data_IF_451855886814
#
_entry.id   IF_451855886814
#
_cell.length_a   1.000
_cell.length_b   1.000
_cell.length_c   1.000
_cell.angle_alpha   90.00
_cell.angle_beta   90.00
_cell.angle_gamma   90.00
#
_symmetry.space_group_name_H-M   'P 1'
#
loop_
_entity.id
_entity.type
_entity.pdbx_description
1 polymer ?
#
# COMPACT_ATOMS: atom_id res chain seq x y z
N UNK A 1 -25.49 7.91 -29.70
CA UNK A 1 -24.83 9.45 -29.76
C UNK A 1 -25.58 10.10 -30.54
N UNK A 2 -25.68 10.07 -31.98
CA UNK A 2 -26.63 10.76 -32.80
C UNK A 2 -28.04 11.84 -32.58
N UNK A 3 -28.72 10.83 -31.84
CA UNK A 3 -29.97 11.79 -31.63
C UNK A 3 -29.46 12.55 -30.05
N UNK A 4 -28.80 12.04 -28.97
CA UNK A 4 -28.00 13.02 -28.19
C UNK A 4 -27.49 14.18 -28.81
N UNK A 5 -26.82 14.00 -29.89
CA UNK A 5 -26.48 15.69 -30.38
C UNK A 5 -27.43 16.57 -31.21
N UNK A 6 -28.01 15.99 -32.05
CA UNK A 6 -29.44 16.07 -32.61
C UNK A 6 -30.04 17.05 -31.36
N UNK A 7 -30.57 16.32 -30.15
CA UNK A 7 -31.27 17.04 -29.32
C UNK A 7 -30.36 18.20 -28.37
N UNK A 8 -28.99 18.18 -28.40
CA UNK A 8 -28.01 19.11 -27.84
C UNK A 8 -27.92 18.78 -26.44
N UNK A 9 -27.43 17.23 -26.61
CA UNK A 9 -26.90 16.39 -24.80
C UNK A 9 -25.61 15.83 -25.52
N UNK A 10 -24.97 15.94 -24.56
CA UNK A 10 -23.60 14.93 -24.17
C UNK A 10 -24.68 13.74 -24.15
N UNK A 11 -23.71 12.98 -24.41
CA UNK A 11 -24.38 11.69 -23.81
C UNK A 11 -23.04 10.53 -23.14
N UNK A 12 -23.01 9.97 -22.51
CA UNK A 12 -22.39 8.99 -21.64
C UNK A 12 -23.17 7.43 -21.42
N UNK A 13 -22.60 6.67 -21.38
CA UNK A 13 -23.15 5.23 -21.44
C UNK A 13 -22.03 4.16 -20.51
N UNK A 14 -22.55 3.88 -19.68
CA UNK A 14 -21.65 2.74 -18.88
C UNK A 14 -22.54 1.23 -18.45
N UNK A 15 -21.95 0.38 -19.36
CA UNK A 15 -22.74 -0.96 -19.97
C UNK A 15 -24.34 -0.70 -20.30
N UNK A 16 -25.36 -0.81 -19.55
CA UNK A 16 -26.86 -0.37 -19.38
C UNK A 16 -27.51 1.00 -18.91
N UNK A 17 -26.48 1.69 -18.07
CA UNK A 17 -26.73 2.87 -17.86
C UNK A 17 -26.50 3.77 -18.54
N UNK A 18 -27.86 4.66 -19.19
CA UNK A 18 -27.42 5.49 -20.27
C UNK A 18 -27.51 6.95 -19.77
N UNK A 19 -26.58 7.97 -19.83
CA UNK A 19 -27.19 9.10 -19.22
C UNK A 19 -26.72 10.55 -20.37
N UNK A 20 -27.77 11.18 -19.86
CA UNK A 20 -28.05 12.52 -21.10
C UNK A 20 -28.09 14.03 -20.46
N UNK A 21 -27.07 14.75 -20.38
CA UNK A 21 -26.45 16.37 -20.16
C UNK A 21 -26.45 16.95 -20.86
N UNK A 22 -27.47 18.20 -20.84
CA UNK A 22 -27.47 19.66 -20.96
C UNK A 22 -26.83 20.96 -20.16
N UNK A 23 -26.99 21.42 -21.42
CA UNK A 23 -26.84 23.05 -20.45
C UNK A 23 -28.42 23.99 -20.93
N UNK A 24 -29.05 23.14 -21.50
CA UNK A 24 -30.17 24.08 -22.17
C UNK A 24 -31.07 23.83 -20.56
N UNK A 25 -32.04 25.32 -20.96
CA UNK A 25 -32.92 25.43 -19.69
C UNK A 25 -34.52 24.10 -19.83
N UNK A 26 -34.31 23.77 -20.65
CA UNK A 26 -35.38 22.89 -20.75
C UNK A 26 -34.81 21.77 -21.30
N UNK A 27 -35.68 20.65 -20.35
CA UNK A 27 -34.53 19.11 -21.13
C UNK A 27 -35.71 18.89 -23.05
N UNK A 28 -34.41 18.21 -23.28
CA UNK A 28 -34.89 17.86 -24.65
C UNK A 28 -36.52 16.52 -24.90
N UNK A 29 -37.16 17.37 -25.20
CA UNK A 29 -38.26 16.17 -25.68
C UNK A 29 -38.31 15.04 -26.15
N UNK A 30 -37.33 15.01 -27.17
CA UNK A 30 -37.05 13.90 -28.08
C UNK A 30 -36.02 12.70 -27.06
N UNK A 31 -35.55 12.99 -26.02
CA UNK A 31 -34.77 12.36 -24.39
C UNK A 31 -35.87 12.08 -23.69
N UNK A 32 -36.45 13.11 -23.23
CA UNK A 32 -37.31 12.73 -22.00
C UNK A 32 -38.62 13.81 -22.09
N UNK A 33 -39.31 13.39 -20.86
CA UNK A 33 -40.33 14.26 -20.29
C UNK A 33 -40.71 14.30 -19.08
N UNK A 34 -41.10 14.98 -18.21
CA UNK A 34 -42.07 14.16 -16.47
C UNK A 34 -43.11 13.56 -17.09
N UNK A 35 -43.53 12.53 -16.13
CA UNK A 35 -45.06 11.62 -15.90
C UNK A 35 -45.73 12.97 -15.50
N UNK A 36 -46.95 13.10 -16.20
CA UNK A 36 -47.77 13.80 -16.24
C UNK A 36 -48.53 13.32 -15.24
N UNK A 37 -48.96 12.00 -15.08
CA UNK A 37 -50.27 11.14 -14.89
C UNK A 37 -49.96 10.78 -13.54
N UNK A 38 -48.43 10.68 -12.39
CA UNK A 38 -48.56 10.76 -11.29
C UNK A 38 -48.51 11.74 -10.19
N UNK A 39 -49.03 12.74 -10.56
CA UNK A 39 -49.10 13.75 -9.67
C UNK A 39 -47.64 14.96 -9.95
N UNK A 40 -48.07 16.22 -9.35
CA UNK A 40 -46.53 17.23 -9.22
C UNK A 40 -45.81 16.90 -8.45
N UNK A 41 -45.72 16.27 -8.04
CA UNK A 41 -44.24 15.61 -6.65
C UNK A 41 -43.64 14.22 -7.31
N UNK A 42 -44.21 13.24 -8.31
CA UNK A 42 -43.48 12.45 -9.25
C UNK A 42 -42.37 13.03 -9.83
N UNK A 43 -41.14 12.68 -9.24
CA UNK A 43 -39.80 12.47 -10.06
C UNK A 43 -39.73 12.04 -10.99
N UNK A 44 -40.67 11.16 -11.90
CA UNK A 44 -40.29 9.90 -12.64
C UNK A 44 -40.46 10.70 -13.80
N UNK A 45 -39.66 10.33 -15.29
CA UNK A 45 -39.20 10.69 -15.97
C UNK A 45 -39.83 9.75 -16.99
N UNK A 46 -39.99 10.01 -18.00
CA UNK A 46 -40.67 8.88 -19.51
C UNK A 46 -39.51 9.73 -20.33
N UNK A 47 -38.46 8.21 -21.83
CA UNK A 47 -37.98 8.28 -22.10
C UNK A 47 -38.82 8.95 -23.28
N UNK A 48 -38.42 10.16 -24.28
CA UNK A 48 -38.86 10.66 -25.63
C UNK A 48 -39.34 9.70 -26.50
N UNK A 49 -39.57 9.68 -26.99
CA UNK A 49 -40.34 8.78 -28.18
C UNK A 49 -39.16 7.97 -29.20
N UNK A 50 -37.88 9.41 -29.77
CA UNK A 50 -37.04 8.76 -30.54
C UNK A 50 -35.99 8.37 -29.70
N UNK A 51 -35.84 8.83 -28.74
CA UNK A 51 -35.08 7.83 -28.01
C UNK A 51 -35.34 6.20 -27.66
N UNK A 52 -36.86 6.24 -27.29
CA UNK A 52 -37.69 4.82 -26.99
C UNK A 52 -37.70 3.71 -28.53
N UNK A 53 -37.27 4.44 -29.09
CA UNK A 53 -37.09 3.62 -30.90
C UNK A 53 -36.21 3.39 -30.75
N UNK A 54 -34.89 4.17 -30.51
CA UNK A 54 -33.81 3.74 -30.87
C UNK A 54 -33.90 2.84 -30.06
N UNK A 55 -33.57 2.78 -28.80
CA UNK A 55 -33.15 1.91 -27.62
C UNK A 55 -34.13 -0.05 -28.22
N UNK A 56 -35.32 0.31 -28.24
CA UNK A 56 -36.22 -0.84 -29.15
C UNK A 56 -35.51 -1.49 -30.07
N UNK A 57 -35.21 -0.59 -31.18
CA UNK A 57 -35.00 -1.06 -32.33
C UNK A 57 -33.62 -1.91 -32.03
N UNK A 58 -32.42 -1.70 -30.80
CA UNK A 58 -31.85 -2.25 -30.33
C UNK A 58 -32.12 -3.62 -29.40
N UNK A 59 -33.15 -3.75 -29.24
CA UNK A 59 -33.67 -5.03 -28.76
C UNK A 59 -33.54 -5.00 -27.42
N UNK A 60 -33.26 -3.53 -26.61
CA UNK A 60 -33.48 -3.14 -25.53
C UNK A 60 -34.98 -2.57 -24.98
N UNK A 61 -35.38 -2.73 -23.47
CA UNK A 61 -36.33 -2.20 -23.07
C UNK A 61 -36.18 -1.22 -21.77
N UNK A 62 -36.52 0.24 -21.98
CA UNK A 62 -35.98 1.20 -21.08
C UNK A 62 -36.88 0.38 -19.36
N UNK A 63 -36.48 1.18 -18.20
CA UNK A 63 -36.80 0.58 -16.80
C UNK A 63 -37.56 2.13 -16.23
N UNK A 64 -38.70 1.98 -16.48
CA UNK A 64 -39.47 3.44 -16.22
C UNK A 64 -39.43 3.84 -14.49
N UNK A 65 -39.35 3.22 -13.65
CA UNK A 65 -38.34 3.08 -12.42
C UNK A 65 -37.41 3.70 -12.00
N UNK A 66 -36.28 3.27 -13.14
CA UNK A 66 -35.03 3.67 -12.78
C UNK A 66 -34.87 5.30 -13.73
N UNK A 67 -35.78 6.03 -14.66
CA UNK A 67 -35.89 6.91 -15.58
C UNK A 67 -36.13 8.05 -14.69
N UNK A 68 -35.37 8.67 -14.60
CA UNK A 68 -35.14 10.20 -13.72
C UNK A 68 -33.99 11.20 -14.38
N UNK A 69 -34.84 12.77 -14.02
CA UNK A 69 -33.89 13.53 -14.40
C UNK A 69 -33.07 14.18 -13.11
N UNK A 70 -31.92 14.64 -13.27
CA UNK A 70 -31.42 15.11 -12.19
C UNK A 70 -30.85 16.47 -12.29
N UNK A 71 -31.95 17.73 -11.36
CA UNK A 71 -31.13 18.85 -11.10
C UNK A 71 -30.40 19.40 -11.17
N UNK A 72 -29.70 20.48 -11.64
CA UNK A 72 -28.14 21.18 -11.26
C UNK A 72 -28.19 21.65 -9.59
N UNK A 73 -29.58 21.64 -9.43
CA UNK A 73 -29.23 22.11 -7.61
C UNK A 73 -29.64 21.15 -6.81
N UNK A 74 -29.84 19.87 -7.14
CA UNK A 74 -29.70 18.60 -6.59
C UNK A 74 -28.33 17.69 -6.86
N UNK A 75 -28.33 16.84 -5.80
CA UNK A 75 -26.97 16.04 -6.13
C UNK A 75 -27.14 14.98 -7.06
N UNK A 76 -26.32 15.33 -8.41
CA UNK A 76 -26.12 14.88 -9.22
C UNK A 76 -25.65 13.50 -9.16
N UNK A 77 -25.62 12.29 -9.72
CA UNK A 77 -25.17 10.76 -9.60
C UNK A 77 -25.08 10.23 -10.76
N UNK A 78 -23.76 10.13 -11.10
CA UNK A 78 -24.13 8.79 -12.34
C UNK A 78 -22.83 8.14 -11.73
N UNK A 79 -23.31 6.73 -12.49
CA UNK A 79 -22.50 5.75 -12.24
C UNK A 79 -21.77 5.59 -10.76
N UNK A 80 -22.37 6.06 -9.70
CA UNK A 80 -22.13 5.75 -7.90
C UNK A 80 -21.60 7.36 -8.02
N UNK A 81 -20.97 7.83 -8.92
CA UNK A 81 -20.31 9.40 -8.25
C UNK A 81 -20.80 10.47 -8.69
N UNK A 82 -20.78 11.38 -7.35
CA UNK A 82 -21.63 12.97 -7.65
C UNK A 82 -20.61 13.40 -8.77
N UNK A 83 -21.63 14.14 -9.55
CA UNK A 83 -20.63 15.09 -10.67
C UNK A 83 -21.15 16.35 -10.93
N UNK A 84 -21.67 16.94 -10.12
CA UNK A 84 -22.55 18.45 -9.92
C UNK A 84 -21.55 19.30 -10.24
N UNK A 85 -20.03 19.10 -9.93
CA UNK A 85 -19.05 20.54 -10.47
C UNK A 85 -17.69 19.90 -10.96
N UNK A 86 -17.16 18.99 -10.13
CA UNK A 86 -16.04 17.52 -10.23
C UNK A 86 -16.42 16.62 -9.87
N UNK A 87 -15.73 15.39 -10.29
CA UNK A 87 -16.10 14.17 -9.53
C UNK A 87 -15.84 14.16 -8.35
N UNK A 88 -16.86 13.33 -7.84
CA UNK A 88 -16.50 13.34 -5.80
C UNK A 88 -17.48 12.25 -5.44
N UNK A 89 -17.02 12.07 -4.28
CA UNK A 89 -17.73 10.91 -3.50
C UNK A 89 -18.72 11.03 -2.72
N UNK A 90 -19.65 10.43 -2.34
CA UNK A 90 -20.98 10.80 -1.36
C UNK A 90 -19.92 10.66 -0.14
N UNK A 91 -20.53 11.90 0.92
CA UNK A 91 -19.87 12.32 2.02
C UNK A 91 -20.24 11.07 2.75
N UNK A 92 -20.95 10.29 2.80
CA UNK A 92 -21.71 9.05 3.82
C UNK A 92 -20.89 8.27 3.45
N UNK A 93 -20.18 7.90 2.45
CA UNK A 93 -18.97 6.66 2.12
C UNK A 93 -18.04 7.40 2.47
N UNK A 94 -17.37 8.79 2.52
CA UNK A 94 -16.00 8.85 3.36
C UNK A 94 -16.09 9.35 4.87
N UNK A 95 -17.11 9.41 5.36
CA UNK A 95 -17.33 9.23 6.63
C UNK A 95 -17.01 7.65 7.14
N UNK A 96 -18.39 6.64 6.53
CA UNK A 96 -18.00 5.37 6.83
C UNK A 96 -16.66 4.56 6.55
N UNK A 97 -15.68 4.94 5.48
CA UNK A 97 -13.98 4.39 5.64
C UNK A 97 -13.92 5.12 6.75
N UNK A 98 -13.60 6.34 7.03
CA UNK A 98 -12.96 7.18 7.99
C UNK A 98 -13.47 6.36 9.96
N UNK A 99 -15.07 6.36 9.80
CA UNK A 99 -15.33 5.60 10.85
C UNK A 99 -14.65 4.14 11.14
N UNK A 100 -14.43 3.60 9.88
CA UNK A 100 -14.21 1.66 9.68
C UNK A 100 -12.55 1.83 10.16
N UNK A 101 -11.62 2.92 9.95
CA UNK A 101 -10.56 2.89 10.21
C UNK A 101 -9.91 2.84 11.60
N UNK A 102 -10.96 4.00 11.87
CA UNK A 102 -10.80 3.95 13.65
C UNK A 102 -11.35 3.33 14.43
N UNK A 103 -12.78 1.88 14.05
CA UNK A 103 -12.55 0.95 14.91
C UNK A 103 -11.83 0.17 14.38
N UNK A 104 -11.23 0.51 13.52
CA UNK A 104 -9.87 -0.68 13.20
C UNK A 104 -8.68 -0.53 13.87
N UNK A 105 -8.37 0.36 14.47
CA UNK A 105 -7.03 0.77 15.05
C UNK A 105 -7.31 1.14 16.57
N UNK A 106 -8.45 1.17 16.65
CA UNK A 106 -9.02 1.31 18.47
C UNK A 106 -8.88 -0.12 18.95
N UNK A 107 -9.76 -0.63 17.67
CA UNK A 107 -10.30 -2.56 18.38
C UNK A 107 -9.61 -3.18 17.56
N UNK A 108 -9.42 -3.23 16.74
CA UNK A 108 -8.72 -4.86 15.89
C UNK A 108 -9.53 -5.06 14.89
N UNK A 109 -10.73 -4.78 14.46
CA UNK A 109 -11.58 -4.95 13.41
C UNK A 109 -13.11 -3.87 13.59
N UNK A 110 -13.42 -3.98 12.22
CA UNK A 110 -14.57 -2.96 11.81
C UNK A 110 -15.91 -4.14 10.95
N UNK A 111 -17.15 -3.34 10.93
CA UNK A 111 -18.05 -3.78 9.97
C UNK A 111 -18.88 -2.75 8.58
N UNK A 112 -18.90 -3.47 7.66
CA UNK A 112 -19.70 -3.26 6.39
C UNK A 112 -20.96 -3.84 6.48
N UNK A 113 -21.84 -3.29 5.15
CA UNK A 113 -22.91 -3.90 4.59
C UNK A 113 -22.24 -4.60 3.38
N UNK A 114 -22.48 -5.94 3.92
CA UNK A 114 -22.49 -6.97 2.83
C UNK A 114 -23.18 -7.66 2.49
N UNK A 115 -23.33 -8.69 1.52
CA UNK A 115 -24.09 -9.59 0.95
C UNK A 115 -24.10 -10.83 1.81
N UNK A 116 -25.06 -11.47 2.51
CA UNK A 116 -25.19 -12.44 2.81
C UNK A 116 -25.94 -13.03 2.28
N UNK A 117 -25.71 -14.88 2.65
CA UNK A 117 -26.12 -15.93 1.92
C UNK A 117 -27.13 -16.22 3.19
N UNK A 118 -28.36 -16.29 3.10
CA UNK A 118 -28.86 -17.17 4.30
C UNK A 118 -30.42 -18.40 3.77
N UNK A 119 -30.45 -19.03 3.41
CA UNK A 119 -31.53 -20.32 2.89
C UNK A 119 -31.86 -20.06 1.79
N UNK A 120 -30.37 -19.59 0.93
CA UNK A 120 -30.93 -19.17 -0.57
C UNK A 120 -30.91 -17.85 -0.78
N UNK A 121 -31.44 -17.40 0.14
CA UNK A 121 -31.72 -16.02 0.24
C UNK A 121 -30.66 -15.04 0.32
N UNK A 122 -30.75 -13.77 -1.01
CA UNK A 122 -29.68 -13.09 -0.47
C UNK A 122 -29.93 -11.75 -0.21
N UNK A 123 -29.53 -11.08 1.29
CA UNK A 123 -29.67 -10.14 1.84
C UNK A 123 -28.32 -9.19 2.24
N UNK A 124 -28.49 -7.70 2.64
CA UNK A 124 -27.63 -6.92 2.64
C UNK A 124 -27.26 -6.92 4.35
N UNK A 125 -26.53 -7.40 4.74
CA UNK A 125 -26.78 -6.72 6.11
C UNK A 125 -25.43 -7.10 7.10
N UNK A 126 -25.18 -6.35 7.87
CA UNK A 126 -23.71 -6.05 8.87
C UNK A 126 -22.84 -7.15 9.17
N UNK A 127 -21.72 -7.00 8.84
CA UNK A 127 -20.63 -8.16 9.11
C UNK A 127 -19.45 -7.60 9.34
N UNK A 128 -18.48 -8.36 9.42
CA UNK A 128 -17.15 -8.04 9.73
C UNK A 128 -16.44 -8.07 8.64
N UNK A 129 -16.04 -6.81 8.51
CA UNK A 129 -15.22 -6.02 7.27
C UNK A 129 -13.43 -7.33 7.38
N UNK A 130 -13.21 -7.07 5.82
CA UNK A 130 -11.72 -7.79 5.87
C UNK A 130 -10.64 -6.80 5.70
N UNK A 131 -9.73 -6.54 6.29
CA UNK A 131 -8.55 -5.74 5.73
C UNK A 131 -8.66 -5.19 4.09
N UNK A 132 -8.57 -6.13 2.98
CA UNK A 132 -8.47 -5.98 1.69
C UNK A 132 -9.75 -4.76 1.15
N UNK A 133 -10.97 -5.46 2.37
CA UNK A 133 -11.98 -4.71 1.36
C UNK A 133 -12.04 -3.08 2.00
N UNK A 134 -11.33 -2.67 3.48
CA UNK A 134 -11.45 -1.13 3.48
C UNK A 134 -10.21 -0.79 2.50
N UNK A 135 -9.50 -1.23 2.44
CA UNK A 135 -7.87 -1.02 1.72
C UNK A 135 -8.30 -0.96 0.08
N UNK A 136 -9.37 -1.59 -0.38
CA UNK A 136 -9.81 -0.73 -1.75
C UNK A 136 -10.80 0.10 -1.55
N UNK A 137 -11.54 0.59 -0.45
CA UNK A 137 -12.16 1.64 -0.08
C UNK A 137 -11.51 3.12 -0.18
N UNK A 138 -10.38 2.64 0.59
CA UNK A 138 -9.53 3.87 0.77
C UNK A 138 -8.50 4.44 -0.35
N UNK A 139 -8.72 3.21 -1.26
CA UNK A 139 -7.84 3.21 -2.54
C UNK A 139 -8.69 4.29 -3.76
N UNK A 140 -9.73 3.38 -3.71
CA UNK A 140 -11.03 4.62 -4.50
C UNK A 140 -11.38 5.93 -4.02
N UNK A 141 -11.35 6.43 -2.32
CA UNK A 141 -11.23 7.60 -2.07
C UNK A 141 -9.99 8.22 -2.49
N UNK A 142 -8.99 7.81 -2.47
CA UNK A 142 -7.75 8.31 -2.48
C UNK A 142 -7.81 8.72 -4.47
N UNK A 143 -7.94 7.87 -5.11
CA UNK A 143 -7.68 8.09 -6.63
C UNK A 143 -8.98 8.78 -7.22
N UNK A 144 -10.04 9.39 -6.35
CA UNK A 144 -11.39 10.42 -6.74
C UNK A 144 -10.18 11.86 -6.26
N UNK A 145 -9.46 11.80 -5.36
CA UNK A 145 -9.13 13.12 -4.53
C UNK A 145 -7.38 13.42 -5.52
N UNK A 146 -6.80 12.53 -5.93
CA UNK A 146 -5.58 12.49 -6.42
C UNK A 146 -6.25 12.63 -8.22
N UNK A 147 -7.09 11.79 -8.42
CA UNK A 147 -7.92 12.71 -10.06
C UNK A 147 -8.02 14.35 -9.89
N UNK A 148 -8.71 14.49 -8.87
CA UNK A 148 -9.31 15.93 -8.97
C UNK A 148 -7.70 16.81 -8.47
N UNK A 149 -7.44 16.68 -7.41
CA UNK A 149 -6.06 17.38 -7.66
C UNK A 149 -4.84 17.77 -8.92
N UNK A 150 -4.83 16.66 -9.55
CA UNK A 150 -4.59 16.39 -11.23
C UNK A 150 -5.02 17.64 -11.73
N UNK A 151 -6.71 18.57 -11.72
CA UNK A 151 -6.99 18.93 -12.45
C UNK A 151 -7.22 20.53 -11.82
N UNK A 152 -7.04 20.56 -10.79
CA UNK A 152 -6.92 22.09 -9.93
C UNK A 152 -5.48 22.63 -10.10
N UNK A 153 -4.10 21.79 -10.14
CA UNK A 153 -2.85 22.09 -9.88
C UNK A 153 -2.76 22.65 -8.27
N UNK A 154 -3.92 22.89 -7.59
CA UNK A 154 -3.72 22.79 -6.19
C UNK A 154 -3.72 21.78 -5.40
N UNK A 155 -1.79 21.02 -5.14
CA UNK A 155 -2.01 20.35 -4.23
C UNK A 155 -1.19 20.73 -2.47
N UNK A 156 -2.15 20.92 -1.46
CA UNK A 156 -1.45 21.47 -0.65
C UNK A 156 -0.49 20.96 0.06
N UNK A 157 0.54 21.56 1.00
CA UNK A 157 1.84 21.11 1.45
C UNK A 157 1.08 19.69 2.71
N UNK A 158 2.25 18.87 2.12
CA UNK A 158 1.93 17.55 3.19
C UNK A 158 0.62 16.54 2.93
N UNK A 159 0.36 15.88 3.44
CA UNK A 159 -0.58 14.88 3.67
C UNK A 159 -2.53 15.52 3.79
N UNK A 160 -3.40 15.41 3.39
CA UNK A 160 -4.30 15.75 3.33
C UNK A 160 -5.25 15.05 4.53
N UNK A 161 -6.69 15.00 4.74
CA UNK A 161 -7.10 14.31 5.91
C UNK A 161 -7.59 12.67 5.53
N UNK A 162 -7.81 12.83 3.98
CA UNK A 162 -8.16 11.67 3.55
C UNK A 162 -6.36 10.68 3.90
N UNK A 163 -5.34 11.34 3.09
CA UNK A 163 -4.14 10.78 3.03
C UNK A 163 -3.62 10.16 4.48
N UNK A 164 -4.06 11.00 5.54
CA UNK A 164 -3.63 11.22 6.98
C UNK A 164 -4.66 9.56 7.65
N UNK A 165 -5.78 9.53 6.84
CA UNK A 165 -6.38 8.38 7.30
C UNK A 165 -5.87 7.04 6.68
N UNK A 166 -5.86 6.82 5.49
CA UNK A 166 -5.04 6.01 4.97
C UNK A 166 -4.05 5.12 5.08
N UNK A 167 -3.08 6.53 5.34
CA UNK A 167 -1.96 6.43 5.73
C UNK A 167 -1.61 5.56 7.14
N UNK A 168 -2.74 5.55 8.06
CA UNK A 168 -3.09 5.60 9.61
C UNK A 168 -3.55 3.63 9.19
N UNK A 169 -4.23 3.44 8.47
CA UNK A 169 -4.69 1.63 8.21
C UNK A 169 -3.72 1.25 7.28
N UNK A 170 -2.53 1.76 6.55
CA UNK A 170 -1.32 1.19 6.08
C UNK A 170 -0.47 1.14 7.26
N UNK A 171 -0.43 1.81 8.29
CA UNK A 171 1.04 1.47 9.33
C UNK A 171 0.02 0.37 10.35
N UNK A 172 -1.17 0.58 10.17
CA UNK A 172 -2.00 -0.65 11.23
C UNK A 172 -1.58 -2.02 10.42
N UNK A 173 -2.05 -2.10 9.00
CA UNK A 173 -2.30 -2.99 8.76
C UNK A 173 -1.06 -3.71 7.77
N UNK A 174 0.29 -3.21 8.11
CA UNK A 174 1.65 -3.64 7.50
C UNK A 174 2.26 -4.01 9.06
N UNK A 175 2.20 -3.07 9.46
CA UNK A 175 3.59 -3.14 10.73
C UNK A 175 3.07 -3.11 12.11
N UNK A 176 1.39 -2.69 12.72
CA UNK A 176 1.28 -2.72 13.71
C UNK A 176 0.24 -4.26 13.90
N UNK A 177 -0.30 -4.46 12.72
CA UNK A 177 -0.85 -5.74 13.08
C UNK A 177 -0.25 -6.52 12.12
N UNK A 178 0.82 -6.87 12.00
CA UNK A 178 1.47 -7.75 10.78
C UNK A 178 1.75 -8.88 11.37
N UNK A 179 0.81 -10.16 10.30
CA UNK A 179 0.91 -11.50 10.62
C UNK A 179 2.91 -11.88 10.76
N UNK A 180 3.52 -11.97 10.52
CA UNK A 180 4.76 -12.36 10.33
C UNK A 180 5.94 -11.34 10.58
N UNK A 181 7.04 -11.61 11.14
CA UNK A 181 8.18 -10.44 10.78
C UNK A 181 8.32 -9.72 10.21
N UNK A 182 8.36 -8.33 9.65
CA UNK A 182 8.75 -7.30 9.37
C UNK A 182 10.22 -6.84 8.66
N UNK A 183 10.56 -7.23 7.38
CA UNK A 183 11.89 -6.81 7.80
C UNK A 183 11.63 -5.49 6.60
N UNK A 184 12.07 -4.19 6.64
CA UNK A 184 12.55 -3.43 6.19
C UNK A 184 14.14 -2.78 5.99
N UNK A 185 14.42 -2.51 4.86
CA UNK A 185 15.83 -2.75 4.38
C UNK A 185 16.08 -1.31 4.18
N UNK A 186 17.57 -0.77 3.47
CA UNK A 186 17.31 0.25 3.09
C UNK A 186 17.06 0.73 1.16
N UNK A 187 16.45 -0.17 0.48
CA UNK A 187 16.41 -0.27 -0.38
C UNK A 187 15.71 -2.04 -1.54
N UNK A 188 15.31 -1.80 -2.33
CA UNK A 188 15.09 -2.97 -3.02
C UNK A 188 16.50 -4.21 -3.31
N UNK A 189 17.46 -3.73 -3.44
CA UNK A 189 18.64 -4.85 -3.58
C UNK A 189 19.17 -5.26 -2.38
N UNK A 190 18.76 -4.75 -1.31
CA UNK A 190 19.00 -5.55 0.40
C UNK A 190 18.10 -6.97 0.23
N UNK A 191 16.76 -6.68 -0.23
CA UNK A 191 15.40 -7.65 -0.27
C UNK A 191 16.00 -8.83 -1.15
N UNK A 192 16.24 -8.29 -2.11
CA UNK A 192 17.18 -9.32 -2.91
C UNK A 192 18.22 -10.50 -2.37
N UNK A 193 19.28 -9.31 -1.63
CA UNK A 193 19.92 -10.28 -1.16
C UNK A 193 19.56 -11.39 0.19
N UNK A 194 18.92 -10.82 0.81
CA UNK A 194 18.66 -11.37 2.32
C UNK A 194 17.35 -12.36 2.03
N UNK A 195 16.73 -12.12 1.28
CA UNK A 195 15.80 -12.92 0.41
C UNK A 195 16.53 -14.58 -0.20
N UNK A 196 17.63 -14.21 -0.75
CA UNK A 196 18.59 -15.24 -1.37
C UNK A 196 19.43 -16.24 -0.18
N UNK A 197 19.56 -15.18 0.73
CA UNK A 197 20.39 -15.81 1.94
C UNK A 197 20.11 -16.67 2.97
N UNK A 198 18.33 -15.85 3.05
CA UNK A 198 17.55 -17.01 3.58
C UNK A 198 17.37 -18.06 3.57
N UNK A 199 17.07 -18.18 1.43
CA UNK A 199 16.43 -19.73 0.96
C UNK A 199 18.48 -20.38 1.09
N UNK A 200 19.16 -19.66 1.01
CA UNK A 200 20.28 -20.33 0.33
C UNK A 200 20.62 -21.15 2.41
N UNK A 201 20.73 -21.05 3.48
CA UNK A 201 20.80 -21.12 4.56
C UNK A 201 19.52 -21.63 5.07
N UNK A 202 18.24 -21.87 4.65
CA UNK A 202 16.96 -22.20 5.01
C UNK A 202 17.32 -23.17 6.47
N UNK A 203 17.78 -24.39 6.05
CA UNK A 203 17.82 -25.16 7.05
C UNK A 203 18.92 -24.74 8.48
N UNK A 204 19.68 -23.71 8.18
CA UNK A 204 20.22 -23.23 9.48
C UNK A 204 19.52 -22.12 10.58
N UNK A 205 18.23 -21.72 9.38
CA UNK A 205 17.79 -20.62 10.09
C UNK A 205 16.31 -21.03 9.67
N UNK A 206 15.36 -21.72 10.75
CA UNK A 206 14.09 -22.25 10.80
C UNK A 206 12.81 -21.29 11.43
N UNK A 207 13.33 -20.64 12.05
CA UNK A 207 12.58 -19.17 12.47
C UNK A 207 12.30 -17.91 11.34
N UNK A 208 13.30 -18.06 10.61
CA UNK A 208 13.45 -17.51 8.91
C UNK A 208 12.53 -17.95 8.14
N UNK A 209 12.74 -19.61 7.78
CA UNK A 209 12.05 -19.67 6.85
C UNK A 209 11.66 -21.72 7.27
N UNK A 210 11.02 -22.42 6.42
CA UNK A 210 10.58 -23.44 6.29
C UNK A 210 11.55 -24.00 4.95
N UNK A 211 11.78 -25.21 5.17
CA UNK A 211 11.93 -26.09 4.10
C UNK A 211 10.61 -27.16 4.50
N UNK A 212 9.93 -27.38 3.15
CA UNK A 212 8.93 -28.33 3.56
C UNK A 212 9.05 -29.41 2.49
N UNK A 213 8.48 -30.69 2.36
CA UNK A 213 8.80 -31.85 2.11
C UNK A 213 9.34 -32.26 0.79
N UNK A 214 8.74 -31.42 -0.21
CA UNK A 214 8.63 -31.03 -1.35
C UNK A 214 10.04 -30.23 -1.77
N UNK A 215 10.97 -29.99 -0.84
CA UNK A 215 12.13 -29.09 -0.80
C UNK A 215 12.24 -27.44 -1.34
N UNK A 216 10.41 -27.07 -1.08
CA UNK A 216 10.07 -25.60 -1.40
C UNK A 216 10.15 -24.84 0.35
N UNK A 217 10.97 -23.93 -0.21
CA UNK A 217 11.41 -22.82 0.89
C UNK A 217 10.57 -21.42 1.10
N UNK A 218 9.65 -21.90 1.97
CA UNK A 218 8.56 -20.84 2.30
C UNK A 218 9.47 -20.27 3.42
N UNK A 219 9.59 -18.66 3.44
CA UNK A 219 9.80 -17.41 4.31
C UNK A 219 8.88 -17.32 5.24
N UNK A 220 9.02 -17.58 6.43
CA UNK A 220 8.16 -16.92 7.66
C UNK A 220 8.71 -15.42 8.11
N UNK A 221 9.31 -14.62 7.34
CA UNK A 221 9.31 -13.16 7.55
C UNK A 221 9.42 -12.49 6.09
N UNK A 222 8.83 -11.45 6.15
CA UNK A 222 8.48 -10.87 5.26
C UNK A 222 9.09 -9.69 4.92
N UNK A 223 9.81 -9.36 3.79
CA UNK A 223 10.35 -8.11 3.17
C UNK A 223 9.70 -6.83 2.85
N UNK A 224 9.75 -5.75 3.17
CA UNK A 224 9.12 -5.24 2.07
C UNK A 224 9.48 -4.35 1.19
N UNK A 225 8.46 -4.42 -0.15
CA UNK A 225 8.85 -4.54 -0.98
C UNK A 225 9.01 -3.33 -2.20
N UNK A 226 8.97 -2.15 -1.07
CA UNK A 226 8.85 -1.06 -1.82
C UNK A 226 7.90 -0.71 -3.11
N UNK A 227 6.47 -0.47 -3.02
CA UNK A 227 5.74 -0.55 -4.37
C UNK A 227 6.04 0.89 -4.80
N UNK A 228 5.81 0.78 -6.07
CA UNK A 228 6.36 2.34 -6.89
C UNK A 228 3.98 2.59 -7.14
N UNK A 229 3.39 2.55 -5.77
CA UNK A 229 2.43 3.14 -6.02
C UNK A 229 1.69 4.11 -4.57
N UNK A 230 0.60 4.62 -4.49
CA UNK A 230 0.42 5.50 -3.15
C UNK A 230 0.57 4.76 -2.29
N UNK A 231 0.77 3.74 -1.67
CA UNK A 231 1.46 2.84 -0.46
C UNK A 231 2.47 3.39 -0.50
N UNK A 232 3.65 3.67 -1.12
CA UNK A 232 4.87 4.43 -0.76
C UNK A 232 4.92 5.43 -0.88
N UNK A 233 4.23 6.71 -1.47
CA UNK A 233 3.95 7.98 -0.84
C UNK A 233 3.11 8.08 0.35
N UNK A 234 2.30 7.38 0.33
CA UNK A 234 1.42 7.70 2.17
C UNK A 234 2.58 7.09 3.13
N UNK A 235 3.57 6.10 3.12
CA UNK A 235 4.25 4.97 3.91
C UNK A 235 5.30 6.24 4.05
N UNK A 236 5.86 7.06 2.99
CA UNK A 236 6.84 7.62 2.87
C UNK A 236 8.22 7.18 2.56
N UNK A 237 7.83 5.79 1.70
CA UNK A 237 9.00 4.80 1.76
C UNK A 237 8.98 4.57 0.49
N UNK A 238 9.04 5.90 -0.35
CA UNK A 238 9.34 5.95 -1.96
C UNK A 238 10.19 5.90 -2.48
N UNK A 239 11.27 6.23 -2.23
CA UNK A 239 12.65 6.22 -2.25
C UNK A 239 13.36 5.75 -1.07
N UNK A 240 14.33 5.07 -1.81
CA UNK A 240 15.15 3.75 -0.74
C UNK A 240 16.35 4.85 0.06
N UNK A 241 16.72 4.62 0.60
CA UNK A 241 17.74 5.43 1.57
C UNK A 241 17.51 5.63 3.64
N UNK A 242 18.82 6.01 3.75
CA UNK A 242 19.18 6.12 5.42
C UNK A 242 18.21 7.16 6.01
N UNK A 243 18.50 8.33 4.92
CA UNK A 243 17.20 9.06 5.77
C UNK A 243 15.73 9.03 5.52
N UNK A 244 15.37 8.36 4.75
CA UNK A 244 13.77 7.63 4.70
C UNK A 244 13.65 7.11 5.86
N UNK A 245 14.17 6.08 6.00
CA UNK A 245 14.07 5.03 6.85
C UNK A 245 14.17 5.49 8.45
N UNK A 246 14.71 6.80 8.46
CA UNK A 246 15.19 7.69 9.30
C UNK A 246 13.47 8.61 9.69
N UNK A 247 12.93 9.22 8.92
CA UNK A 247 11.79 9.83 8.78
C UNK A 247 11.24 8.58 9.16
N UNK A 248 10.92 7.33 8.39
CA UNK A 248 9.38 6.64 8.85
C UNK A 248 10.03 5.92 10.16
N UNK A 249 11.19 5.83 11.02
CA UNK A 249 11.09 5.21 12.12
C UNK A 249 10.37 6.32 13.42
N UNK A 250 10.78 7.41 13.14
CA UNK A 250 10.08 8.88 13.68
C UNK A 250 9.14 8.61 14.10
N UNK A 251 7.99 8.76 12.55
CA UNK A 251 6.63 8.88 12.15
C UNK A 251 5.82 8.15 12.88
N UNK A 252 6.86 6.47 12.44
CA UNK A 252 6.10 5.07 12.78
C UNK A 252 5.49 4.91 14.76
N UNK A 253 6.69 5.53 15.29
CA UNK A 253 6.59 5.62 16.73
C UNK A 253 5.59 6.90 16.94
N UNK A 254 4.84 7.80 16.51
CA UNK A 254 4.42 8.71 16.27
C UNK A 254 2.72 8.14 16.44
N UNK A 255 2.54 7.48 15.44
CA UNK A 255 1.37 7.27 14.89
C UNK A 255 1.16 5.80 15.72
N UNK A 256 1.76 4.94 15.87
CA UNK A 256 1.45 3.91 16.65
C UNK A 256 1.23 3.99 18.17
N UNK A 257 1.58 5.50 18.77
CA UNK A 257 0.89 6.09 19.86
C UNK A 257 -0.49 6.12 20.10
N UNK A 258 -1.50 6.10 19.33
CA UNK A 258 -2.85 6.47 19.26
C UNK A 258 -3.30 5.48 19.32
N UNK A 259 -2.72 4.02 18.84
CA UNK A 259 -3.39 2.88 18.23
C UNK A 259 -3.61 2.20 19.87
N UNK A 260 -4.81 1.26 20.01
CA UNK A 260 -5.72 0.98 20.65
C UNK A 260 -5.72 -0.68 20.41
N UNK A 261 -5.86 -1.12 19.75
CA UNK A 261 -6.60 -2.42 18.81
C UNK A 261 -4.84 -3.09 19.27
N UNK A 262 -5.44 -4.55 19.26
CA UNK A 262 -4.48 -5.31 19.66
C UNK A 262 -3.45 -5.65 18.51
N UNK A 263 -2.39 -5.48 19.12
CA UNK A 263 -1.18 -6.13 18.10
C UNK A 263 -0.12 -6.07 18.61
N UNK A 264 0.84 -5.69 17.50
CA UNK A 264 2.76 -5.42 18.05
C UNK A 264 3.10 -6.93 17.85
N UNK A 265 2.40 -8.26 17.44
CA UNK A 265 2.58 -9.61 17.51
C UNK A 265 3.94 -10.00 16.98
N UNK A 266 4.27 -9.46 16.26
CA UNK A 266 5.42 -9.55 15.27
C UNK A 266 6.44 -8.52 15.24
N UNK A 267 7.51 -8.58 14.73
CA UNK A 267 8.81 -7.44 15.35
C UNK A 267 8.65 -6.89 13.63
N UNK A 268 9.02 -5.46 13.67
CA UNK A 268 9.32 -4.71 12.28
C UNK A 268 10.64 -4.48 12.41
N UNK A 269 11.80 -5.00 11.62
CA UNK A 269 13.08 -4.99 11.90
C UNK A 269 13.68 -4.12 10.65
N UNK A 270 14.08 -2.77 11.26
CA UNK A 270 14.98 -2.33 10.44
C UNK A 270 16.22 -2.44 10.32
N UNK A 271 16.64 -3.01 8.67
CA UNK A 271 18.21 -3.69 8.18
C UNK A 271 18.67 -2.20 7.55
N UNK A 272 19.76 -1.87 8.70
CA UNK A 272 20.73 -0.86 7.51
C UNK A 272 22.08 -1.37 7.66
N UNK A 273 23.00 -0.51 6.88
CA UNK A 273 24.26 -0.40 7.07
C UNK A 273 24.88 -0.08 8.21
N UNK A 274 26.17 -0.78 8.23
CA UNK A 274 26.98 -0.14 9.55
C UNK A 274 28.35 0.91 9.52
N UNK A 275 27.75 2.06 8.56
CA UNK A 275 28.59 2.79 7.86
C UNK A 275 28.15 4.27 8.03
N UNK A 276 28.97 5.28 7.82
CA UNK A 276 29.26 6.79 7.61
C UNK A 276 27.28 6.98 6.81
N UNK A 277 27.02 6.18 6.00
CA UNK A 277 25.81 6.46 5.45
C UNK A 277 24.60 6.07 5.86
N UNK A 278 24.55 5.42 7.15
CA UNK A 278 23.49 5.27 8.14
C UNK A 278 23.49 6.30 9.74
N UNK A 279 24.33 7.35 9.47
CA UNK A 279 24.46 8.09 10.76
C UNK A 279 23.18 8.72 10.49
N UNK A 280 22.28 9.11 10.26
CA UNK A 280 20.67 9.06 9.94
C UNK A 280 20.03 8.34 11.48
N UNK A 281 19.75 6.90 10.46
CA UNK A 281 19.31 6.29 11.43
C UNK A 281 19.69 6.00 12.80
N UNK A 282 21.26 5.88 13.15
CA UNK A 282 21.49 6.08 14.17
C UNK A 282 21.20 7.10 15.38
N UNK A 283 21.57 7.94 14.67
CA UNK A 283 20.95 9.76 15.26
C UNK A 283 19.35 9.17 15.92
N UNK A 284 18.63 8.97 14.99
CA UNK A 284 16.82 8.83 15.31
C UNK A 284 16.99 7.93 16.24
N UNK A 285 17.84 6.59 15.79
CA UNK A 285 17.28 5.65 17.28
C UNK A 285 17.91 6.23 18.83
N UNK A 286 19.19 6.66 18.27
CA UNK A 286 19.67 7.48 20.13
C UNK A 286 18.44 8.25 20.19
N UNK A 287 18.05 9.27 19.58
CA UNK A 287 16.95 10.78 20.32
C UNK A 287 15.59 9.23 20.42
N UNK A 288 15.30 8.60 20.32
CA UNK A 288 14.16 7.47 20.53
C UNK A 288 14.23 6.80 21.53
N UNK A 289 15.53 6.58 21.87
CA UNK A 289 15.56 5.40 23.13
C UNK A 289 16.78 6.04 24.35
N UNK A 290 17.41 7.53 24.06
CA UNK A 290 18.35 7.67 24.69
C UNK A 290 19.52 6.90 25.04
N UNK A 291 20.13 6.26 24.01
CA UNK A 291 20.63 5.59 24.65
C UNK A 291 21.82 5.57 22.59
N UNK A 292 22.94 5.84 22.51
CA UNK A 292 23.96 5.25 21.69
C UNK A 292 24.08 3.86 20.89
N UNK A 293 23.64 3.89 19.70
CA UNK A 293 23.81 2.48 19.51
C UNK A 293 25.12 1.96 19.28
N UNK A 294 25.25 1.04 19.86
CA UNK A 294 27.52 0.53 19.94
C UNK A 294 26.99 -0.10 18.37
N UNK A 295 28.11 0.20 17.45
CA UNK A 295 28.29 -0.81 16.10
C UNK A 295 28.37 -2.30 16.42
N UNK A 296 28.72 -2.74 17.65
CA UNK A 296 29.17 -4.01 17.96
C UNK A 296 27.39 -4.88 18.53
N UNK A 297 26.41 -4.07 18.86
CA UNK A 297 24.99 -4.69 19.37
C UNK A 297 24.48 -5.82 18.21
N UNK A 298 23.87 -6.58 18.44
CA UNK A 298 23.44 -7.55 17.12
C UNK A 298 22.20 -6.63 16.92
N UNK A 299 21.67 -5.93 17.88
CA UNK A 299 20.36 -4.97 17.54
C UNK A 299 20.10 -3.68 18.57
N UNK A 300 19.13 -2.93 18.17
CA UNK A 300 18.60 -2.08 19.36
C UNK A 300 17.07 -2.31 19.50
N UNK A 301 16.25 -2.17 20.32
CA UNK A 301 15.18 -2.23 19.95
C UNK A 301 14.65 -0.40 20.57
N UNK A 302 14.06 -0.29 19.32
CA UNK A 302 13.79 1.05 19.33
C UNK A 302 12.53 1.68 20.01
N UNK A 303 11.51 1.05 19.56
CA UNK A 303 9.86 1.58 20.60
C UNK A 303 8.65 0.46 19.87
N UNK A 304 8.43 -0.18 20.77
CA UNK A 304 6.98 -1.35 20.55
C UNK A 304 7.97 -2.43 20.26
N UNK A 305 6.97 -2.50 18.76
CA UNK A 305 7.55 -4.11 17.95
C UNK A 305 9.01 -3.65 17.22
N UNK A 306 9.39 -2.39 17.16
CA UNK A 306 10.28 -2.25 16.03
C UNK A 306 11.82 -2.21 16.95
N UNK A 307 12.54 -2.43 16.11
CA UNK A 307 13.66 -3.43 16.25
C UNK A 307 14.75 -2.69 14.92
N UNK A 308 15.90 -2.55 15.35
CA UNK A 308 17.11 -1.84 14.21
C UNK A 308 17.80 -2.86 14.45
N UNK A 309 18.89 -3.43 13.49
CA UNK A 309 19.44 -4.24 12.79
C UNK A 309 21.02 -3.53 12.28
N UNK A 310 22.08 -3.28 12.70
CA UNK A 310 22.84 -2.81 11.92
C UNK A 310 23.55 -3.77 10.94
N UNK A 311 23.92 -3.96 9.95
CA UNK A 311 24.90 -5.11 9.49
C UNK A 311 26.24 -5.06 10.50
N UNK A 312 26.62 -6.51 10.70
CA UNK A 312 28.05 -6.84 11.56
C UNK A 312 29.03 -6.65 10.58
N UNK A 313 29.56 -6.03 11.68
CA UNK A 313 31.38 -5.48 10.84
C UNK A 313 31.94 -6.87 11.15
N UNK A 314 32.79 -7.19 9.71
CA UNK A 314 33.45 -8.73 9.85
C UNK A 314 35.12 -7.95 10.86
N UNK A 315 35.61 -8.91 11.14
CA UNK A 315 36.72 -9.09 12.03
C UNK A 315 37.70 -8.19 10.82
N UNK A 316 38.31 -7.31 11.99
CA UNK A 316 39.26 -6.11 11.42
C UNK A 316 38.82 -4.95 10.54
N UNK A 317 37.37 -5.35 10.40
CA UNK A 317 36.95 -3.88 9.54
C UNK A 317 36.10 -2.98 10.82
N UNK A 318 36.21 -1.65 10.16
CA UNK A 318 35.63 -0.63 11.49
C UNK A 318 34.13 -0.45 10.47
N UNK A 319 33.39 -0.97 9.46
CA UNK A 319 32.45 -0.44 9.12
C UNK A 319 31.79 -1.75 8.06
N UNK A 320 30.75 -1.56 7.92
CA UNK A 320 30.27 -2.55 6.88
C UNK A 320 28.67 -1.88 6.40
N UNK A 321 28.55 -2.53 5.08
CA UNK A 321 27.48 -2.92 4.17
C UNK A 321 27.26 -3.80 3.28
N UNK A 322 25.87 -4.08 3.32
CA UNK A 322 25.30 -5.57 2.72
C UNK A 322 26.09 -6.23 2.24
N UNK A 323 26.72 -5.52 1.01
CA UNK A 323 27.53 -6.25 -0.23
C UNK A 323 29.05 -6.65 0.59
N UNK A 324 29.47 -6.26 1.78
CA UNK A 324 30.58 -6.70 2.01
C UNK A 324 30.28 -8.41 2.33
N UNK A 325 28.96 -8.86 1.95
CA UNK A 325 29.05 -10.50 2.59
C UNK A 325 29.07 -11.34 1.49
N UNK A 326 29.51 -10.97 0.09
CA UNK A 326 29.64 -11.28 -1.03
C UNK A 326 31.02 -11.79 -0.90
N UNK A 327 31.36 -12.99 -1.81
CA UNK A 327 33.12 -13.15 -2.20
C UNK A 327 33.37 -12.42 -3.51
N UNK A 328 34.98 -12.17 -3.04
CA UNK A 328 35.45 -11.61 -4.35
C UNK A 328 34.81 -11.62 -5.65
N UNK A 329 34.84 -13.42 -5.98
CA UNK A 329 34.45 -13.61 -7.11
C UNK A 329 33.04 -13.92 -7.60
N UNK A 330 31.76 -13.24 -7.05
CA UNK A 330 30.82 -12.79 -6.87
C UNK A 330 30.60 -11.44 -7.52
N UNK A 331 31.60 -10.55 -6.46
CA UNK A 331 31.81 -9.13 -7.14
C UNK A 331 32.54 -8.93 -8.49
N UNK A 332 33.21 -9.38 -8.46
CA UNK A 332 34.19 -9.35 -10.10
C UNK A 332 33.22 -9.61 -11.42
N UNK A 333 31.91 -10.34 -10.80
CA UNK A 333 31.26 -10.91 -12.27
C UNK A 333 30.99 -9.68 -13.29
N UNK A 334 31.50 -9.70 -14.10
CA UNK A 334 31.26 -8.78 -15.49
C UNK A 334 29.71 -9.15 -16.26
N UNK A 335 29.34 -7.94 -16.08
CA UNK A 335 27.84 -7.50 -17.14
C UNK A 335 27.90 -6.73 -17.89
N UNK A 336 27.52 -7.50 -19.14
CA UNK A 336 28.00 -6.34 -20.78
C UNK A 336 29.23 -5.15 -20.15
N UNK A 337 30.42 -6.64 -20.34
CA UNK A 337 31.59 -5.22 -20.38
C UNK A 337 32.27 -5.08 -18.98
N UNK A 338 31.09 -4.38 -18.21
CA UNK A 338 31.02 -3.66 -17.20
C UNK A 338 31.04 -4.47 -15.60
N UNK A 339 32.37 -4.76 -14.69
CA UNK A 339 32.66 -4.84 -13.08
C UNK A 339 31.60 -4.00 -12.82
N UNK A 340 31.51 -4.84 -11.22
CA UNK A 340 29.93 -4.44 -10.29
C UNK A 340 31.18 -2.63 -9.30
N UNK A 341 30.40 -1.94 -9.14
CA UNK A 341 30.76 -0.35 -8.08
C UNK A 341 30.19 -0.12 -7.39
N UNK A 342 29.91 -0.39 -5.86
CA UNK A 342 28.79 -0.22 -4.76
C UNK A 342 28.99 0.62 -4.13
N UNK A 343 30.16 1.63 -4.21
CA UNK A 343 30.77 2.78 -4.36
C UNK A 343 30.20 3.96 -4.61
N UNK A 344 30.26 5.34 -4.11
CA UNK A 344 29.66 6.68 -5.13
C UNK A 344 29.91 7.20 -6.07
N UNK A 345 31.09 6.50 -6.59
CA UNK A 345 31.75 7.14 -8.04
C UNK A 345 31.84 6.20 -9.10
N UNK A 346 30.41 6.35 -9.35
CA UNK A 346 30.13 5.05 -11.03
C UNK A 346 30.48 5.83 -11.81
N UNK A 347 31.68 5.54 -12.48
CA UNK A 347 32.00 5.48 -14.14
C UNK A 347 30.93 4.77 -15.47
N UNK A 348 29.84 5.26 -15.23
CA UNK A 348 28.84 4.58 -16.23
C UNK A 348 29.19 3.70 -17.15
N UNK A 349 30.66 3.98 -18.14
CA UNK A 349 31.15 3.67 -19.18
C UNK A 349 31.35 1.34 -18.51
N UNK A 350 32.19 1.98 -17.43
CA UNK A 350 33.15 0.90 -16.83
C UNK A 350 32.69 0.02 -15.99
N UNK A 351 31.09 0.79 -15.23
CA UNK A 351 30.49 0.18 -13.90
C UNK A 351 29.52 -0.26 -13.68
N UNK A 352 28.78 -1.35 -13.31
CA UNK A 352 27.13 -1.20 -13.19
C UNK A 352 27.17 -1.55 -11.52
N UNK A 353 25.81 -0.75 -10.79
CA UNK A 353 25.71 -0.37 -9.48
C UNK A 353 24.72 -1.85 -8.83
N UNK A 354 24.87 -1.53 -7.30
CA UNK A 354 24.10 -2.37 -6.48
C UNK A 354 22.53 -2.88 -7.09
N UNK A 355 21.60 -2.59 -8.30
CA UNK A 355 20.94 -2.96 -8.77
C UNK A 355 21.20 -3.52 -9.92
N UNK A 356 21.68 -3.77 -10.39
CA UNK A 356 22.39 -4.76 -11.38
C UNK A 356 23.27 -5.66 -11.45
N UNK A 357 23.80 -5.55 -10.07
CA UNK A 357 23.94 -6.64 -8.81
C UNK A 357 23.27 -7.44 -8.12
N UNK A 358 22.12 -7.19 -7.56
CA UNK A 358 20.82 -7.56 -7.23
C UNK A 358 20.25 -8.25 -8.38
N UNK A 359 19.87 -8.09 -9.30
CA UNK A 359 18.99 -8.70 -10.46
C UNK A 359 19.42 -9.12 -11.58
N UNK A 360 21.01 -9.01 -11.54
CA UNK A 360 21.27 -9.88 -12.57
C UNK A 360 22.58 -10.73 -12.25
N UNK A 361 23.00 -10.54 -11.80
CA UNK A 361 24.11 -11.01 -10.67
C UNK A 361 23.38 -12.56 -9.31
N UNK A 362 23.19 -11.54 -8.42
CA UNK A 362 23.00 -12.49 -7.41
C UNK A 362 21.57 -13.70 -7.78
N UNK A 363 20.67 -12.65 -7.85
CA UNK A 363 19.03 -13.61 -8.49
C UNK A 363 18.96 -14.44 -9.12
N UNK A 364 19.88 -14.52 -10.35
CA UNK A 364 19.93 -15.64 -11.51
C UNK A 364 20.80 -16.62 -11.03
N UNK A 365 21.94 -16.10 -10.30
CA UNK A 365 22.56 -17.18 -9.74
C UNK A 365 23.06 -18.26 -8.32
N UNK A 366 21.37 -17.43 -7.22
CA UNK A 366 21.87 -17.55 -6.36
C UNK A 366 22.22 -19.03 -5.52
N UNK A 367 21.67 -20.18 -6.42
CA UNK A 367 22.10 -21.27 -6.12
C UNK A 367 23.56 -21.52 -5.84
N UNK A 368 24.24 -20.74 -6.99
CA UNK A 368 25.44 -21.15 -7.06
C UNK A 368 26.52 -20.32 -6.08
N UNK A 369 26.11 -19.27 -5.39
CA UNK A 369 26.18 -18.48 -4.25
C UNK A 369 26.89 -18.51 -2.88
N UNK A 370 27.91 -18.89 -2.60
CA UNK A 370 28.16 -18.74 -1.52
C UNK A 370 27.18 -17.51 -0.63
N UNK A 371 26.13 -17.68 0.57
CA UNK A 371 26.35 -16.83 1.68
C UNK A 371 26.12 -16.77 2.46
N UNK A 372 27.23 -17.67 2.79
CA UNK A 372 27.94 -17.56 4.53
C UNK A 372 28.08 -16.07 4.75
N UNK A 373 28.58 -15.69 4.15
CA UNK A 373 28.90 -14.17 5.02
C UNK A 373 27.31 -13.51 6.06
N UNK A 374 26.21 -13.79 5.21
CA UNK A 374 25.43 -13.41 5.49
C UNK A 374 24.71 -14.00 7.30
N UNK A 375 25.25 -14.84 7.48
CA UNK A 375 25.07 -16.35 9.29
C UNK A 375 24.48 -15.30 10.16
N UNK A 376 25.84 -14.45 10.48
CA UNK A 376 25.56 -13.39 11.54
C UNK A 376 24.76 -11.95 11.39
N UNK A 377 24.41 -11.73 10.27
CA UNK A 377 23.10 -11.01 10.10
C UNK A 377 21.69 -11.53 10.39
N UNK A 378 21.70 -12.73 9.59
CA UNK A 378 20.14 -13.65 9.77
C UNK A 378 20.26 -14.12 11.45
N UNK A 379 21.34 -14.20 11.49
CA UNK A 379 21.59 -14.62 13.64
C UNK A 379 21.02 -13.70 14.54
N UNK A 380 21.46 -12.51 13.85
CA UNK A 380 20.89 -11.04 14.58
C UNK A 380 19.40 -10.73 14.18
N UNK A 381 19.07 -11.14 13.30
CA UNK A 381 17.10 -11.25 13.37
C UNK A 381 16.72 -11.91 13.99
N UNK A 382 16.97 -13.01 13.83
CA UNK A 382 16.42 -14.53 14.43
C UNK A 382 16.16 -13.84 16.10
N UNK A 383 17.40 -13.62 16.68
CA UNK A 383 17.49 -13.05 18.26
C UNK A 383 16.25 -11.93 18.06
N UNK A 384 16.36 -10.77 17.62
CA UNK A 384 15.32 -9.79 17.38
C UNK A 384 13.42 -10.79 17.73
N UNK A 385 13.62 -11.74 16.46
CA UNK A 385 12.60 -12.47 16.49
C UNK A 385 11.69 -13.38 17.87
N UNK A 386 13.15 -14.07 18.42
CA UNK A 386 13.23 -14.11 19.90
C UNK A 386 12.90 -13.41 21.07
N UNK A 387 13.67 -12.46 20.83
CA UNK A 387 13.74 -11.27 21.98
C UNK A 387 12.25 -10.44 22.06
N UNK A 388 11.74 -10.67 21.10
CA UNK A 388 10.19 -9.63 20.39
C UNK A 388 9.20 -11.03 21.14
N UNK A 389 9.30 -12.31 20.58
CA UNK A 389 8.59 -13.25 21.20
C UNK A 389 8.21 -13.09 22.67
N UNK A 390 9.55 -13.30 23.13
CA UNK A 390 9.19 -13.75 24.79
C UNK A 390 9.21 -12.23 25.29
N UNK A 391 9.08 -11.07 24.67
CA UNK A 391 8.62 -10.14 25.54
C UNK A 391 7.21 -9.29 25.54
N UNK A 392 6.65 -10.38 24.45
CA UNK A 392 5.09 -10.26 23.98
C UNK A 392 4.43 -11.14 25.03
N UNK A 393 5.29 -12.47 25.44
CA UNK A 393 4.69 -13.37 26.17
C UNK A 393 4.84 -13.59 27.74
N UNK A 394 5.72 -12.45 27.89
CA UNK A 394 5.96 -12.05 29.15
C UNK A 394 6.13 -10.69 29.18
N UNK A 395 5.23 -10.11 29.11
CA UNK A 395 5.54 -8.55 29.48
C UNK A 395 5.95 -8.16 30.95
N UNK A 396 7.02 -6.89 30.97
CA UNK A 396 7.54 -6.43 32.48
C UNK A 396 6.41 -6.15 33.04
N UNK A 397 6.82 -6.35 34.25
CA UNK A 397 5.27 -6.26 35.53
C UNK A 397 4.94 -4.78 35.91
#
# INVERSE_FOLDING_TARGET
MKLAQIAGCTYSRYADDLTFSTNKKQFPLEIGWPATDQGPDSHIWLPGDALRKTINRAGFTINPNKTHLMYRTSRQRVTGLVVNKKINIRWEYRHNVRAMVNKLVNTGEFELNGIVHKDGNVSIEKRPGRLNELHGMLGFVNDIDVYNSRQTNDKPPGFSSTERVYREFLIYSIFYAAQMPVILCEGDTDNVYITHAIRSLAREFPDLAEVRADDKIVLKVRLYKYPKSSTSHLLGLGDGGSSVLSKFISEYKKEISRFKAPGLAHPVIIVYDNDDGARSIRNTIKQITKSTPKVTNPFDHVTKNMYAVPTPIPEGEAASKIEDFFGEMIKSTVVNGKIFNDGNNIDATQHYGKRVFAHKVVRPKAQMIDFTGFRQLLSNIVEVIKYHKAAVVMPPP
#
